data_IF_104043342944
#
_entry.id   IF_104043342944
#
_cell.length_a   1.000
_cell.length_b   1.000
_cell.length_c   1.000
_cell.angle_alpha   90.00
_cell.angle_beta   90.00
_cell.angle_gamma   90.00
#
_symmetry.space_group_name_H-M   'P 1'
#
loop_
_entity.id
_entity.type
_entity.pdbx_description
1 polymer ?
#
# COMPACT_ATOMS: atom_id res chain seq x y z
N UNK A 1 53.75 52.14 -26.93
CA UNK A 1 54.70 50.61 -27.33
C UNK A 1 53.01 50.16 -28.13
N UNK A 2 52.65 49.80 -29.42
CA UNK A 2 51.47 49.72 -30.25
C UNK A 2 51.90 48.14 -30.74
N UNK A 3 51.10 47.04 -30.38
CA UNK A 3 51.32 45.37 -30.84
C UNK A 3 51.21 45.58 -32.08
N UNK A 4 51.59 44.70 -33.10
CA UNK A 4 51.63 44.52 -34.64
C UNK A 4 50.22 43.82 -34.54
N UNK A 5 49.48 44.32 -35.59
CA UNK A 5 47.94 43.87 -35.95
C UNK A 5 47.86 42.54 -36.17
N UNK A 6 48.74 41.57 -36.03
CA UNK A 6 49.12 40.24 -36.21
C UNK A 6 48.69 39.25 -35.25
N UNK A 7 49.21 39.78 -33.92
CA UNK A 7 49.52 38.99 -32.86
C UNK A 7 47.98 39.60 -31.76
N UNK A 8 46.99 40.65 -31.88
CA UNK A 8 46.23 40.48 -31.80
C UNK A 8 45.09 39.02 -31.20
N UNK A 9 45.06 38.70 -32.53
CA UNK A 9 43.67 37.72 -32.25
C UNK A 9 44.85 36.48 -31.40
N UNK A 10 45.49 36.46 -31.64
CA UNK A 10 46.77 35.71 -30.72
C UNK A 10 46.84 35.30 -29.35
N UNK A 11 46.57 36.82 -29.08
CA UNK A 11 46.75 37.01 -27.51
C UNK A 11 45.07 37.05 -26.93
N UNK A 12 44.50 37.08 -27.76
CA UNK A 12 42.99 36.34 -27.43
C UNK A 12 42.61 35.14 -27.48
N UNK A 13 43.07 34.36 -28.51
CA UNK A 13 43.09 33.16 -28.17
C UNK A 13 43.62 32.24 -26.85
N UNK A 14 44.77 33.08 -26.55
CA UNK A 14 45.95 32.68 -25.42
C UNK A 14 44.77 33.11 -23.94
N UNK A 15 44.33 34.26 -24.20
CA UNK A 15 43.62 34.64 -23.02
C UNK A 15 41.73 33.82 -22.67
N UNK A 16 41.53 33.70 -23.58
CA UNK A 16 40.33 32.64 -23.67
C UNK A 16 41.10 31.25 -23.05
N UNK A 17 41.87 30.42 -23.85
CA UNK A 17 42.18 29.04 -23.27
C UNK A 17 42.92 29.29 -21.25
N UNK A 18 43.49 30.44 -21.31
CA UNK A 18 44.11 31.23 -19.69
C UNK A 18 42.26 30.78 -18.72
N UNK A 19 41.51 31.78 -19.14
CA UNK A 19 40.27 31.53 -18.57
C UNK A 19 39.50 30.41 -18.35
N UNK A 20 40.03 29.47 -19.70
CA UNK A 20 39.50 28.01 -19.53
C UNK A 20 40.00 27.09 -18.75
N UNK A 21 41.09 27.41 -18.78
CA UNK A 21 41.96 26.38 -17.72
C UNK A 21 41.81 26.76 -16.10
N UNK A 22 41.85 28.15 -16.22
CA UNK A 22 41.43 28.79 -15.00
C UNK A 22 40.32 28.15 -14.65
N UNK A 23 39.09 28.08 -15.03
CA UNK A 23 37.49 27.43 -15.09
C UNK A 23 37.30 26.29 -14.46
N UNK A 24 38.28 25.33 -15.22
CA UNK A 24 38.40 24.21 -15.21
C UNK A 24 39.14 23.65 -14.01
N UNK A 25 40.33 24.58 -13.49
CA UNK A 25 41.23 24.50 -12.35
C UNK A 25 40.07 24.95 -11.04
N UNK A 26 39.29 25.79 -11.20
CA UNK A 26 38.72 26.09 -10.25
C UNK A 26 37.41 25.98 -10.36
N UNK A 27 36.70 25.04 -11.42
CA UNK A 27 35.23 23.98 -11.16
C UNK A 27 35.35 22.81 -11.19
N UNK A 28 36.71 22.15 -11.71
CA UNK A 28 37.29 20.87 -12.50
C UNK A 28 37.70 20.08 -10.69
N UNK A 29 38.17 20.65 -9.59
CA UNK A 29 38.73 20.22 -8.31
C UNK A 29 37.37 20.29 -7.38
N UNK A 30 35.92 20.42 -7.95
CA UNK A 30 34.92 20.13 -6.84
C UNK A 30 33.83 19.06 -7.59
N UNK A 31 34.52 18.73 -8.31
CA UNK A 31 34.24 17.24 -9.27
C UNK A 31 34.44 15.92 -8.73
N UNK A 32 35.83 16.20 -7.53
CA UNK A 32 35.88 14.68 -6.85
C UNK A 32 35.52 15.18 -5.70
N UNK A 33 34.15 15.30 -5.43
CA UNK A 33 33.35 14.44 -4.12
C UNK A 33 33.55 13.49 -3.68
N UNK A 34 34.41 13.21 -2.95
CA UNK A 34 34.29 11.47 -2.50
C UNK A 34 33.24 11.20 -2.57
N UNK A 35 32.93 9.95 -2.83
CA UNK A 35 31.76 9.06 -2.93
C UNK A 35 30.75 9.37 -1.47
N UNK A 36 30.12 10.01 -1.86
CA UNK A 36 29.05 10.32 -0.26
C UNK A 36 28.49 9.08 -0.45
N UNK A 37 28.49 8.66 1.15
CA UNK A 37 27.91 6.82 1.33
C UNK A 37 26.33 7.25 1.39
N UNK A 38 26.24 6.28 0.33
CA UNK A 38 24.50 6.92 -0.39
C UNK A 38 23.87 6.43 0.72
N UNK A 39 22.91 7.63 1.41
CA UNK A 39 22.20 6.71 2.46
C UNK A 39 21.30 5.67 1.95
N UNK A 40 21.12 4.73 2.65
CA UNK A 40 20.24 3.55 2.33
C UNK A 40 18.81 3.78 2.15
N UNK A 41 18.38 3.77 1.10
CA UNK A 41 17.28 4.35 0.73
C UNK A 41 15.85 3.22 1.50
N UNK A 42 15.17 4.49 1.74
CA UNK A 42 14.35 3.72 2.92
C UNK A 42 13.45 2.40 1.51
N UNK A 43 13.10 1.74 2.64
CA UNK A 43 12.13 0.28 1.81
C UNK A 43 10.65 0.91 1.74
N UNK A 44 10.13 1.07 0.92
CA UNK A 44 8.58 1.17 0.30
C UNK A 44 7.59 -0.08 0.54
N UNK A 45 6.86 0.08 0.97
CA UNK A 45 6.02 -1.05 1.24
C UNK A 45 4.39 -0.83 0.69
N UNK A 46 3.63 -1.15 -0.63
CA UNK A 46 2.55 -0.89 -0.55
C UNK A 46 1.54 -2.47 -0.19
N UNK A 47 0.87 -2.29 0.93
CA UNK A 47 -0.14 -3.08 1.68
C UNK A 47 -1.38 -2.72 0.38
N UNK A 48 -1.26 -3.81 -0.83
CA UNK A 48 -2.46 -3.86 -1.28
C UNK A 48 -3.41 -4.63 -1.36
N UNK A 49 -4.63 -4.07 -1.40
CA UNK A 49 -5.91 -5.36 -1.10
C UNK A 49 -6.72 -4.90 -1.73
N UNK A 50 -8.34 -5.32 -1.38
CA UNK A 50 -9.69 -4.77 -1.83
C UNK A 50 -10.39 -4.01 -0.01
N UNK A 51 -11.51 -3.66 0.06
CA UNK A 51 -12.33 -3.55 1.32
C UNK A 51 -12.94 -4.68 1.94
N UNK A 52 -12.44 -4.98 3.57
CA UNK A 52 -13.13 -6.45 3.61
C UNK A 52 -12.22 -7.63 3.88
N UNK A 53 -10.90 -7.52 3.06
CA UNK A 53 -10.08 -8.59 3.19
C UNK A 53 -8.98 -8.37 4.56
N UNK A 54 -9.20 -7.83 5.68
CA UNK A 54 -8.03 -7.98 6.55
C UNK A 54 -7.20 -7.29 6.91
N UNK A 55 -7.16 -6.13 5.45
CA UNK A 55 -6.10 -5.43 5.21
C UNK A 55 -6.13 -4.33 6.82
N UNK A 56 -6.53 -3.84 7.44
CA UNK A 56 -5.77 -3.50 8.47
C UNK A 56 -5.36 -4.35 9.77
N UNK A 57 -5.82 -5.74 9.94
CA UNK A 57 -4.94 -6.43 10.16
C UNK A 57 -3.57 -6.24 10.07
N UNK A 58 -3.17 -6.71 8.59
CA UNK A 58 -1.82 -6.55 8.23
C UNK A 58 -1.17 -5.29 8.43
N UNK A 59 -2.32 -4.05 8.13
CA UNK A 59 -1.98 -2.53 8.27
C UNK A 59 -1.22 -2.77 9.77
N UNK A 60 -1.97 -3.19 10.48
CA UNK A 60 -1.52 -3.18 11.53
C UNK A 60 -0.29 -4.08 12.45
N UNK A 61 0.52 -5.29 11.77
CA UNK A 61 1.63 -5.81 11.86
C UNK A 61 2.34 -5.03 11.44
N UNK A 62 2.42 -4.48 10.27
CA UNK A 62 3.45 -2.92 9.81
C UNK A 62 3.33 -1.84 10.32
N UNK A 63 2.41 -1.50 10.85
CA UNK A 63 1.95 0.51 12.06
C UNK A 63 2.10 -0.66 13.00
N UNK A 64 2.63 -1.38 13.85
CA UNK A 64 3.31 -1.45 15.06
C UNK A 64 4.66 -1.79 15.08
N UNK A 65 5.12 -2.05 14.18
CA UNK A 65 6.68 -2.38 14.04
C UNK A 65 7.21 -1.07 14.38
N UNK A 66 8.51 -0.61 15.12
CA UNK A 66 9.79 0.27 15.46
C UNK A 66 10.15 1.00 14.19
N UNK A 67 10.16 0.23 13.37
CA UNK A 67 11.20 0.87 12.02
C UNK A 67 10.32 0.95 11.19
N UNK A 68 9.34 1.53 11.30
CA UNK A 68 8.31 1.08 10.44
C UNK A 68 7.31 2.58 10.21
N UNK A 69 7.30 3.61 9.56
CA UNK A 69 6.30 4.74 9.19
C UNK A 69 5.26 4.20 8.21
N UNK A 70 4.20 4.04 9.33
CA UNK A 70 2.52 3.36 8.44
C UNK A 70 1.75 4.60 8.40
N UNK A 71 0.95 4.90 7.07
CA UNK A 71 -0.25 5.36 6.73
C UNK A 71 -1.30 4.13 5.91
N UNK A 72 -2.62 4.28 6.62
CA UNK A 72 -3.92 3.69 6.39
C UNK A 72 -4.67 4.51 5.52
N UNK A 73 -4.91 4.08 4.13
CA UNK A 73 -5.98 4.32 3.19
C UNK A 73 -5.31 6.02 3.18
N UNK A 74 -4.65 6.51 2.79
CA UNK A 74 -3.88 7.62 2.15
C UNK A 74 -4.90 8.26 0.72
N UNK A 75 -5.09 7.40 0.36
CA UNK A 75 -6.20 7.63 -1.05
C UNK A 75 -7.81 7.86 -0.38
N UNK A 76 -8.05 7.45 0.64
CA UNK A 76 -9.43 7.79 1.35
C UNK A 76 -9.45 9.37 0.91
N UNK A 77 -8.76 10.50 1.17
CA UNK A 77 -8.68 11.83 0.69
C UNK A 77 -9.13 11.85 -0.16
N UNK A 78 -8.68 11.63 -1.80
CA UNK A 78 -8.80 11.73 -2.87
C UNK A 78 -10.57 11.52 -3.34
N UNK A 79 -10.77 9.94 -2.64
CA UNK A 79 -12.32 9.42 -2.61
C UNK A 79 -13.69 10.51 -1.91
N UNK A 80 -13.25 10.98 -1.46
CA UNK A 80 -13.81 12.02 -0.40
C UNK A 80 -14.43 13.04 -1.17
N UNK A 81 -13.15 13.59 -1.26
CA UNK A 81 -13.03 14.95 -2.43
C UNK A 81 -13.74 14.71 -3.95
N UNK A 82 -14.06 13.82 -4.35
CA UNK A 82 -14.25 13.43 -5.61
C UNK A 82 -15.47 12.42 -5.74
N UNK A 83 -16.19 12.75 -4.82
CA UNK A 83 -17.54 11.20 -4.89
C UNK A 83 -18.61 10.93 -6.07
N UNK A 84 -18.21 12.03 -6.69
CA UNK A 84 -19.07 11.60 -8.18
C UNK A 84 -18.22 11.04 -9.41
N UNK A 85 -16.78 11.00 -9.13
CA UNK A 85 -15.93 10.36 -9.85
C UNK A 85 -15.75 9.11 -9.83
N UNK A 86 -15.25 7.75 -11.08
CA UNK A 86 -15.23 6.96 -10.89
C UNK A 86 -13.99 6.37 -10.58
N UNK A 87 -13.93 4.75 -9.85
CA UNK A 87 -12.41 4.07 -9.64
C UNK A 87 -11.45 4.47 -10.29
N UNK A 88 -11.72 4.02 -11.87
CA UNK A 88 -10.89 4.00 -13.11
C UNK A 88 -10.05 5.91 -13.18
N UNK A 89 -11.05 6.88 -13.37
CA UNK A 89 -10.49 7.99 -13.14
C UNK A 89 -9.56 8.37 -12.53
N UNK A 90 -9.58 7.48 -10.81
CA UNK A 90 -9.08 8.08 -9.64
C UNK A 90 -7.69 7.81 -9.46
N UNK A 91 -7.54 6.39 -10.30
CA UNK A 91 -6.23 5.49 -10.06
C UNK A 91 -5.25 6.52 -10.36
N UNK A 92 -5.06 7.37 -11.18
CA UNK A 92 -3.61 8.12 -11.49
C UNK A 92 -3.70 9.15 -10.06
N UNK A 93 -4.46 10.02 -9.78
CA UNK A 93 -4.58 10.96 -8.97
C UNK A 93 -4.07 10.21 -7.32
N UNK A 94 -4.75 8.65 -7.40
CA UNK A 94 -4.46 7.97 -5.93
C UNK A 94 -2.60 7.30 -6.37
N UNK A 95 -2.27 7.32 -7.29
CA UNK A 95 -0.85 6.28 -7.84
C UNK A 95 0.17 7.99 -7.49
N UNK A 96 -0.28 8.65 -7.88
CA UNK A 96 0.71 9.90 -7.68
C UNK A 96 0.55 10.85 -5.94
N UNK A 97 -0.61 10.88 -5.41
CA UNK A 97 -0.65 10.62 -3.91
C UNK A 97 0.39 9.54 -3.47
N UNK A 98 0.13 8.53 -3.61
CA UNK A 98 1.15 7.14 -2.93
C UNK A 98 2.64 7.34 -3.37
N UNK A 99 2.56 8.20 -4.45
CA UNK A 99 4.58 8.49 -4.59
C UNK A 99 4.87 9.61 -3.84
N UNK A 100 3.96 10.47 -3.87
CA UNK A 100 4.52 11.56 -2.76
C UNK A 100 4.55 11.27 -1.17
N UNK A 101 4.09 10.26 -0.84
CA UNK A 101 4.36 10.20 0.29
C UNK A 101 4.93 9.14 0.45
N UNK A 102 5.68 8.20 -0.39
CA UNK A 102 6.49 7.29 0.08
C UNK A 102 8.27 8.07 -0.24
N UNK A 103 7.95 8.95 -1.00
CA UNK A 103 9.10 10.14 -1.04
C UNK A 103 9.27 11.08 0.32
N UNK A 104 7.75 10.87 1.18
CA UNK A 104 7.91 11.86 2.30
C UNK A 104 7.58 13.48 2.17
N UNK A 105 6.54 13.31 0.94
CA UNK A 105 6.43 14.55 0.77
C UNK A 105 4.70 14.84 1.30
N UNK A 106 4.36 15.40 2.11
CA UNK A 106 3.30 15.24 2.74
C UNK A 106 2.51 16.50 2.22
N UNK A 107 3.24 17.30 1.37
CA UNK A 107 2.35 19.05 1.12
C UNK A 107 1.16 18.38 -0.25
N UNK A 108 0.97 17.22 -0.81
CA UNK A 108 0.36 16.25 -1.69
C UNK A 108 -1.21 16.54 -1.11
N UNK A 109 -1.39 16.45 0.08
CA UNK A 109 -2.74 16.25 0.75
C UNK A 109 -3.54 17.55 0.56
N UNK A 110 -2.33 18.97 0.36
CA UNK A 110 -3.00 19.88 0.11
C UNK A 110 -3.97 20.16 -0.61
N UNK A 111 -3.89 19.52 -1.71
CA UNK A 111 -4.61 19.35 -3.16
C UNK A 111 -6.18 18.36 -3.02
N UNK A 112 -6.13 17.44 -1.63
CA UNK A 112 -7.36 16.71 -0.72
C UNK A 112 -8.07 17.00 -0.05
N UNK A 113 -7.30 18.18 1.00
CA UNK A 113 -7.92 18.47 2.28
C UNK A 113 -8.34 20.12 2.55
N UNK A 114 -9.06 20.27 3.29
CA UNK A 114 -9.50 21.40 3.73
C UNK A 114 -8.64 22.47 3.56
N UNK A 115 -8.96 23.77 2.96
CA UNK A 115 -7.91 24.53 3.67
C UNK A 115 -8.03 24.89 4.72
N UNK A 116 -6.88 25.39 5.68
CA UNK A 116 -6.88 25.69 6.89
C UNK A 116 -5.51 24.93 8.11
N UNK A 117 -5.29 25.62 9.12
CA UNK A 117 -4.62 24.90 10.23
C UNK A 117 -4.83 22.68 10.06
N UNK A 118 -3.69 22.36 9.51
CA UNK A 118 -4.15 21.04 9.51
C UNK A 118 -3.31 20.40 10.71
N UNK A 119 -3.85 18.63 11.53
CA UNK A 119 -2.77 17.93 12.17
C UNK A 119 -2.88 17.12 12.14
N UNK A 120 -2.16 16.11 12.73
CA UNK A 120 -2.14 14.69 12.26
C UNK A 120 -2.95 13.60 11.96
N UNK A 121 -3.97 14.08 13.29
CA UNK A 121 -5.40 13.58 12.89
C UNK A 121 -6.58 14.17 11.84
N UNK A 122 -6.18 14.97 11.31
CA UNK A 122 -6.80 14.91 9.90
C UNK A 122 -6.47 14.20 9.12
N UNK A 123 -5.60 13.23 8.90
CA UNK A 123 -5.41 11.91 8.16
C UNK A 123 -6.21 10.83 8.83
N UNK A 124 -7.07 10.09 7.67
CA UNK A 124 -7.56 8.79 7.54
C UNK A 124 -7.35 8.05 8.47
N UNK A 125 -7.76 7.66 9.52
CA UNK A 125 -7.45 6.86 11.09
C UNK A 125 -6.09 6.41 11.50
N UNK A 126 -5.27 7.80 11.27
CA UNK A 126 -4.25 8.51 12.05
C UNK A 126 -3.70 7.26 12.90
N UNK A 127 -4.07 6.91 14.01
CA UNK A 127 -4.15 6.53 14.87
C UNK A 127 -3.73 4.86 15.01
N UNK A 128 -3.91 4.33 13.67
CA UNK A 128 -3.39 3.54 13.57
C UNK A 128 -1.86 3.02 13.22
N UNK A 129 -1.10 4.61 12.88
CA UNK A 129 0.37 4.24 12.48
C UNK A 129 0.98 4.95 14.04
N UNK A 130 1.15 3.44 14.22
CA UNK A 130 2.31 3.93 15.57
C UNK A 130 3.25 4.83 15.73
N UNK A 131 3.54 4.94 14.51
CA UNK A 131 4.71 6.27 14.08
C UNK A 131 4.72 7.61 14.05
N UNK A 132 3.18 7.81 14.53
CA UNK A 132 2.54 8.72 14.48
C UNK A 132 2.08 9.39 16.37
N UNK A 133 2.50 8.46 16.96
CA UNK A 133 2.08 8.32 18.22
C UNK A 133 2.97 8.23 19.19
N UNK A 134 4.68 8.02 18.33
CA UNK A 134 6.40 8.39 18.88
C UNK A 134 7.11 9.00 18.36
N UNK A 135 8.34 9.47 19.04
CA UNK A 135 9.09 10.27 17.97
C UNK A 135 9.25 10.27 16.86
N UNK A 136 9.60 11.29 15.91
CA UNK A 136 9.81 12.45 16.26
C UNK A 136 7.93 13.14 16.17
N UNK A 137 6.82 12.79 15.87
CA UNK A 137 5.52 13.12 15.59
C UNK A 137 4.69 13.48 17.22
N UNK A 138 4.84 12.43 18.15
CA UNK A 138 4.63 12.50 19.67
C UNK A 138 5.49 12.04 20.17
N UNK A 139 5.97 12.61 21.30
CA UNK A 139 7.09 12.10 22.60
C UNK A 139 6.45 11.82 23.59
N UNK A 140 5.16 11.08 23.28
CA UNK A 140 4.53 10.51 24.58
C UNK A 140 5.05 9.27 24.93
N UNK A 141 5.31 8.12 23.80
CA UNK A 141 5.36 6.58 23.88
C UNK A 141 6.72 6.58 23.44
N UNK A 142 7.01 5.44 23.45
CA UNK A 142 8.99 5.33 22.96
C UNK A 142 7.92 4.38 21.22
N UNK A 143 9.75 4.26 20.76
CA UNK A 143 9.54 3.68 19.65
C UNK A 143 9.37 2.41 19.91
N UNK A 144 9.92 1.74 20.64
CA UNK A 144 9.73 0.36 20.98
C UNK A 144 8.77 -0.45 21.47
N UNK A 145 7.52 0.38 21.86
CA UNK A 145 5.85 0.17 22.62
C UNK A 145 5.24 -0.21 21.58
N UNK A 146 4.45 -1.13 22.21
CA UNK A 146 3.42 -1.59 21.54
C UNK A 146 2.68 -0.45 21.62
N UNK A 147 1.49 0.64 21.12
CA UNK A 147 0.79 2.08 21.34
C UNK A 147 -0.32 0.99 20.90
N UNK A 148 -1.50 1.03 22.13
CA UNK A 148 -2.80 0.76 22.18
C UNK A 148 -3.51 2.19 21.33
N UNK A 149 -4.29 2.10 20.13
CA UNK A 149 -5.07 2.91 18.99
C UNK A 149 -5.80 3.88 20.22
N UNK A 150 -6.83 3.78 21.20
CA UNK A 150 -7.20 4.56 21.83
C UNK A 150 -6.12 5.62 23.08
N UNK A 151 -4.79 4.75 23.35
CA UNK A 151 -4.48 6.12 24.10
C UNK A 151 -3.36 6.61 23.26
N UNK A 152 -3.09 6.57 21.70
CA UNK A 152 -2.61 7.48 20.96
C UNK A 152 -3.34 8.18 20.02
N UNK A 153 -4.71 8.07 20.08
CA UNK A 153 -6.07 8.95 19.76
C UNK A 153 -6.02 10.27 20.96
N UNK A 154 -6.29 9.78 22.40
CA UNK A 154 -6.79 10.34 22.98
C UNK A 154 -5.39 11.61 23.63
N UNK A 155 -4.23 11.26 23.17
CA UNK A 155 -2.89 11.75 23.72
C UNK A 155 -2.27 12.42 22.40
N UNK A 156 -2.10 12.41 21.35
CA UNK A 156 -1.09 12.72 20.68
C UNK A 156 -2.46 13.37 19.29
N UNK A 157 -3.78 13.44 19.30
CA UNK A 157 -4.75 14.05 18.45
C UNK A 157 -4.09 15.40 18.17
N UNK A 158 -3.29 16.21 18.65
CA UNK A 158 -3.10 17.68 18.49
C UNK A 158 -2.10 17.88 17.53
N UNK A 159 -1.32 17.38 17.87
CA UNK A 159 -0.11 17.52 16.84
C UNK A 159 -0.03 18.22 15.39
N UNK A 160 0.65 19.13 14.97
CA UNK A 160 0.70 19.59 13.92
C UNK A 160 0.58 18.91 13.02
N UNK A 161 0.44 19.58 11.34
CA UNK A 161 0.45 18.09 10.15
C UNK A 161 2.10 18.19 9.81
N UNK A 162 2.92 18.87 10.08
CA UNK A 162 4.55 19.01 9.64
C UNK A 162 4.90 17.77 10.60
N UNK A 163 4.49 17.43 11.56
CA UNK A 163 5.50 16.11 11.73
C UNK A 163 4.88 14.84 11.39
N UNK A 164 4.05 14.53 10.67
CA UNK A 164 3.98 13.59 9.49
C UNK A 164 5.44 13.47 8.78
N UNK A 165 5.53 14.56 8.19
CA UNK A 165 6.94 14.51 6.97
C UNK A 165 8.28 14.61 7.83
N UNK A 166 8.40 14.74 8.89
CA UNK A 166 9.63 15.07 10.01
C UNK A 166 9.38 13.01 10.32
N UNK A 167 8.12 12.68 10.98
CA UNK A 167 8.31 11.08 11.01
C UNK A 167 8.44 10.57 9.87
N UNK A 168 7.92 10.61 8.77
CA UNK A 168 8.24 9.87 7.68
C UNK A 168 9.47 9.87 7.30
N UNK A 169 10.16 11.07 7.24
CA UNK A 169 11.89 10.89 7.10
C UNK A 169 12.79 10.00 7.89
N UNK A 170 12.05 9.56 9.03
CA UNK A 170 13.16 9.06 10.24
C UNK A 170 12.96 7.91 10.22
N UNK A 171 12.09 7.19 9.88
CA UNK A 171 11.93 5.54 9.45
C UNK A 171 12.92 5.12 8.25
N UNK A 172 13.46 3.83 8.54
CA UNK A 172 13.73 3.33 7.14
C UNK A 172 12.80 2.25 6.38
N UNK A 173 11.48 2.36 6.62
CA UNK A 173 10.38 1.62 5.91
C UNK A 173 9.36 2.76 6.35
N UNK A 174 8.61 2.78 4.93
CA UNK A 174 7.53 3.56 4.73
C UNK A 174 6.67 2.58 4.38
N UNK A 175 5.59 2.27 4.68
CA UNK A 175 4.18 1.39 4.60
C UNK A 175 2.98 1.96 4.48
N UNK A 176 2.53 1.68 3.00
CA UNK A 176 1.08 2.47 3.15
C UNK A 176 0.08 0.92 3.01
N UNK A 177 -0.95 1.60 3.37
CA UNK A 177 -2.24 0.20 3.35
C UNK A 177 -2.76 1.08 2.30
N UNK A 178 -3.35 0.46 0.90
CA UNK A 178 -4.72 1.14 0.08
C UNK A 178 -5.21 -0.04 -0.70
N UNK A 179 -6.92 0.17 -0.56
CA UNK A 179 -7.50 -0.61 -1.19
C UNK A 179 -8.38 -0.07 -2.77
N UNK A 180 -7.99 0.87 -3.11
CA UNK A 180 -8.46 1.70 -4.50
C UNK A 180 -7.57 2.07 -5.51
N UNK A 181 -6.87 0.38 -5.51
CA UNK A 181 -6.36 -0.11 -6.82
C UNK A 181 -7.06 -0.82 -7.23
N UNK A 182 -7.35 -0.99 -8.87
CA UNK A 182 -8.12 -2.18 -9.24
C UNK A 182 -6.95 -2.18 -10.38
N UNK A 183 -5.79 -2.08 -10.62
CA UNK A 183 -5.16 -2.75 -11.79
C UNK A 183 -3.49 -2.29 -11.15
N UNK A 184 -2.89 -3.46 -11.38
CA UNK A 184 -1.37 -3.39 -11.33
C UNK A 184 -0.45 -2.42 -11.74
N UNK A 185 -1.20 -2.17 -13.38
CA UNK A 185 -0.71 -1.64 -14.42
C UNK A 185 -0.06 -0.29 -13.88
N UNK A 186 -1.13 0.44 -13.07
CA UNK A 186 -1.04 1.79 -12.69
C UNK A 186 -0.32 2.23 -12.10
N UNK A 187 0.04 1.12 -11.15
CA UNK A 187 2.10 1.04 -10.39
C UNK A 187 3.12 0.57 -11.38
N UNK A 188 3.22 0.44 -12.33
CA UNK A 188 4.07 0.29 -12.86
C UNK A 188 5.06 1.46 -12.66
N UNK A 189 4.89 2.51 -13.33
CA UNK A 189 5.46 3.68 -13.02
C UNK A 189 6.55 3.57 -11.72
N UNK A 190 5.60 3.27 -10.50
CA UNK A 190 6.28 3.60 -9.32
C UNK A 190 7.64 2.20 -8.86
N UNK A 191 7.14 1.29 -9.32
CA UNK A 191 7.75 0.05 -9.57
C UNK A 191 9.38 0.46 -10.14
N UNK A 192 8.93 1.47 -10.98
CA UNK A 192 10.27 1.46 -12.43
C UNK A 192 10.91 2.54 -11.59
N UNK A 193 10.16 3.04 -10.56
CA UNK A 193 10.96 4.65 -10.17
C UNK A 193 12.41 4.58 -9.47
N UNK A 194 13.28 5.08 -10.20
CA UNK A 194 14.64 4.88 -9.33
C UNK A 194 14.50 5.56 -7.79
N UNK A 195 13.98 6.63 -7.09
CA UNK A 195 13.46 6.93 -6.25
C UNK A 195 13.31 6.39 -5.30
N UNK A 196 12.26 5.10 -6.13
CA UNK A 196 11.73 4.12 -4.97
C UNK A 196 12.41 2.89 -5.08
N UNK A 197 11.87 2.13 -3.41
CA UNK A 197 12.63 0.70 -3.53
C UNK A 197 11.00 0.22 -2.94
N UNK A 198 10.07 -0.15 -3.79
CA UNK A 198 9.21 -0.15 -3.89
C UNK A 198 8.63 -1.80 -4.01
N UNK A 199 8.25 -2.13 -2.74
CA UNK A 199 7.45 -3.70 -2.78
C UNK A 199 6.25 -3.96 -2.65
N UNK A 200 5.26 -4.79 -3.35
CA UNK A 200 3.87 -4.99 -2.72
C UNK A 200 3.94 -6.57 -2.12
N UNK A 201 3.21 -6.32 -0.87
CA UNK A 201 2.16 -6.89 -0.35
C UNK A 201 0.87 -6.66 -0.81
N UNK A 202 0.46 -7.96 -1.43
CA UNK A 202 -0.54 -8.11 -1.98
C UNK A 202 -2.21 -9.38 -1.15
N UNK A 203 -2.50 -8.71 -0.62
CA UNK A 203 -3.52 -9.16 0.48
C UNK A 203 -5.21 -9.72 -0.41
N UNK A 204 -5.32 -10.82 -0.33
CA UNK A 204 -6.50 -11.00 -0.59
C UNK A 204 -7.27 -12.37 0.11
N UNK A 205 -8.23 -12.21 0.25
CA UNK A 205 -9.44 -12.75 1.16
C UNK A 205 -11.16 -13.65 -0.01
N UNK A 206 -11.36 -14.46 0.71
CA UNK A 206 -12.45 -15.09 0.00
C UNK A 206 -13.50 -14.60 -0.16
N UNK A 207 -14.17 -14.47 -1.65
CA UNK A 207 -14.97 -13.54 -2.03
C UNK A 207 -16.41 -13.56 -1.13
N UNK A 208 -16.59 -14.90 -0.48
CA UNK A 208 -17.82 -14.86 0.19
C UNK A 208 -17.82 -14.21 1.50
N UNK A 209 -16.29 -14.46 2.03
CA UNK A 209 -15.98 -13.91 3.22
C UNK A 209 -16.10 -11.95 3.24
N UNK A 210 -15.43 -11.43 2.02
CA UNK A 210 -15.08 -10.40 1.84
C UNK A 210 -16.94 -9.93 1.28
N UNK A 211 -17.82 -10.65 0.73
CA UNK A 211 -19.44 -10.16 0.62
C UNK A 211 -19.70 -9.85 1.98
N UNK A 212 -19.73 -10.74 2.67
CA UNK A 212 -20.40 -10.97 4.02
C UNK A 212 -20.29 -9.94 5.12
N UNK A 213 -19.06 -9.39 4.63
CA UNK A 213 -18.00 -8.39 5.63
C UNK A 213 -18.75 -6.83 5.59
N UNK A 214 -18.95 -6.94 3.27
CA UNK A 214 -19.14 -5.35 3.28
C UNK A 214 -21.23 -5.54 3.43
N UNK A 215 -22.11 -6.58 3.58
CA UNK A 215 -23.04 -6.86 3.77
C UNK A 215 -23.40 -5.68 5.27
N UNK A 216 -22.54 -6.17 6.67
CA UNK A 216 -22.63 -5.84 7.82
C UNK A 216 -21.93 -3.89 7.60
N UNK A 217 -21.53 -3.18 6.92
CA UNK A 217 -20.99 -1.77 6.50
C UNK A 217 -21.20 -1.23 5.65
N UNK A 218 -22.08 -1.51 4.46
CA UNK A 218 -22.88 -0.78 3.84
C UNK A 218 -22.90 0.43 3.60
N UNK A 219 -23.34 0.76 4.82
CA UNK A 219 -23.41 2.51 4.87
C UNK A 219 -21.85 2.93 5.11
N UNK A 220 -20.75 2.64 5.64
CA UNK A 220 -19.59 3.40 5.81
C UNK A 220 -18.96 2.84 4.10
N UNK A 221 -19.30 2.19 3.67
CA UNK A 221 -18.95 1.82 2.05
C UNK A 221 -19.64 2.31 1.31
N UNK A 222 -20.51 3.08 1.68
CA UNK A 222 -21.71 3.66 0.30
C UNK A 222 -20.94 4.47 -0.56
N UNK A 223 -20.04 5.23 -0.32
CA UNK A 223 -19.60 6.21 -1.07
C UNK A 223 -18.55 5.44 -2.13
N UNK A 224 -17.55 4.72 -1.55
CA UNK A 224 -16.72 3.74 -2.02
C UNK A 224 -17.90 3.04 -3.32
N UNK A 225 -18.78 2.10 -2.75
CA UNK A 225 -19.26 1.36 -3.88
C UNK A 225 -19.99 1.94 -4.88
N UNK A 226 -20.37 3.27 -4.40
CA UNK A 226 -20.69 4.42 -5.87
C UNK A 226 -19.78 4.78 -6.49
N UNK A 227 -18.37 5.07 -6.10
CA UNK A 227 -17.23 5.29 -7.29
C UNK A 227 -17.18 4.00 -8.23
N UNK A 228 -17.22 2.94 -7.62
CA UNK A 228 -16.79 1.52 -7.88
C UNK A 228 -17.59 1.20 -9.20
N UNK A 229 -19.00 1.67 -9.23
CA UNK A 229 -20.20 1.27 -10.03
C UNK A 229 -20.22 2.56 -10.92
N UNK A 230 -19.72 3.60 -10.91
CA UNK A 230 -19.17 4.55 -11.53
C UNK A 230 -21.05 4.44 -12.33
N UNK A 231 -21.04 4.83 -13.31
CA UNK A 231 -22.11 4.86 -14.20
C UNK A 231 -23.10 3.93 -14.41
N UNK A 232 -22.86 2.45 -14.20
CA UNK A 232 -23.41 1.72 -14.30
C UNK A 232 -24.66 1.64 -13.02
N UNK A 233 -23.82 1.74 -11.56
CA UNK A 233 -24.51 1.72 -10.86
C UNK A 233 -26.34 2.50 -10.92
N UNK A 234 -26.57 3.52 -11.71
CA UNK A 234 -27.70 4.25 -12.21
C UNK A 234 -29.13 2.97 -12.57
N UNK A 235 -28.56 2.29 -13.18
CA UNK A 235 -28.67 1.27 -14.14
C UNK A 235 -29.24 0.24 -13.57
N UNK A 236 -28.74 -0.15 -12.68
CA UNK A 236 -29.12 -1.35 -11.91
C UNK A 236 -29.40 -1.43 -10.65
N UNK A 237 -30.44 -2.39 -10.27
CA UNK A 237 -31.38 -2.46 -9.27
C UNK A 237 -30.45 -2.48 -7.70
N UNK A 238 -31.50 -2.16 -7.40
CA UNK A 238 -31.02 -1.90 -5.18
C UNK A 238 -30.05 -3.16 -5.07
N UNK A 239 -30.81 -4.57 -5.09
CA UNK A 239 -30.79 -5.55 -5.19
C UNK A 239 -29.40 -6.42 -5.86
N UNK A 240 -29.10 -5.78 -7.05
CA UNK A 240 -27.84 -6.03 -7.99
C UNK A 240 -26.84 -5.60 -7.37
N UNK A 241 -26.98 -4.36 -6.99
CA UNK A 241 -25.05 -3.26 -6.41
C UNK A 241 -24.47 -4.17 -6.30
N UNK A 242 -24.35 -4.51 -4.89
CA UNK A 242 -23.43 -4.96 -4.11
C UNK A 242 -23.01 -6.41 -4.70
N UNK A 243 -23.71 -7.18 -6.21
CA UNK A 243 -22.56 -8.30 -6.60
C UNK A 243 -22.32 -7.98 -8.41
N UNK A 244 -22.34 -6.63 -8.21
CA UNK A 244 -21.82 -5.72 -9.51
C UNK A 244 -20.61 -5.10 -8.92
N UNK A 245 -20.67 -4.33 -7.27
CA UNK A 245 -19.32 -4.08 -6.98
C UNK A 245 -18.53 -5.51 -6.50
N UNK A 246 -18.94 -6.22 -6.43
CA UNK A 246 -18.08 -7.63 -5.96
C UNK A 246 -17.33 -8.10 -7.48
N UNK A 247 -17.97 -8.36 -8.53
CA UNK A 247 -17.63 -8.36 -9.80
C UNK A 247 -16.17 -7.60 -10.05
N UNK A 248 -16.94 -6.39 -9.95
CA UNK A 248 -15.35 -5.27 -10.08
C UNK A 248 -13.85 -6.06 -9.05
N UNK A 249 -14.97 -6.08 -7.83
CA UNK A 249 -13.65 -6.33 -6.83
C UNK A 249 -12.94 -7.95 -7.21
N UNK A 250 -13.72 -8.50 -7.74
CA UNK A 250 -13.13 -10.14 -8.44
C UNK A 250 -12.25 -10.14 -9.11
N UNK A 251 -12.97 -9.31 -10.68
CA UNK A 251 -12.51 -9.34 -11.72
C UNK A 251 -11.06 -8.13 -11.70
N UNK A 252 -10.80 -7.41 -10.62
CA UNK A 252 -9.51 -6.78 -10.31
C UNK A 252 -8.45 -7.65 -10.00
N UNK A 253 -9.16 -8.33 -8.82
CA UNK A 253 -8.16 -9.28 -8.31
C UNK A 253 -7.09 -10.05 -9.18
N UNK A 254 -7.88 -10.58 -10.06
CA UNK A 254 -7.98 -11.77 -11.16
C UNK A 254 -6.80 -10.53 -12.40
N UNK A 255 -7.09 -9.51 -12.75
CA UNK A 255 -6.00 -8.43 -13.80
C UNK A 255 -4.76 -8.36 -12.74
N UNK A 256 -4.87 -8.09 -11.40
CA UNK A 256 -4.09 -8.01 -11.06
C UNK A 256 -2.59 -8.86 -10.66
N UNK A 257 -2.96 -10.69 -10.93
CA UNK A 257 -2.51 -11.32 -10.92
C UNK A 257 -1.97 -11.78 -12.18
N UNK A 258 -2.97 -11.79 -13.27
CA UNK A 258 -2.32 -11.82 -14.90
C UNK A 258 -1.39 -10.81 -15.13
N UNK A 259 -1.52 -9.84 -14.42
CA UNK A 259 -0.24 -8.67 -14.69
C UNK A 259 1.15 -8.91 -13.93
N UNK A 260 0.94 -9.54 -12.66
CA UNK A 260 2.22 -9.66 -12.07
C UNK A 260 2.99 -10.32 -13.05
N UNK A 261 2.01 -11.43 -13.85
CA UNK A 261 2.95 -13.08 -14.48
C UNK A 261 3.05 -12.31 -15.80
N UNK A 262 2.62 -11.20 -15.98
CA UNK A 262 3.52 -10.50 -17.53
C UNK A 262 4.96 -9.74 -16.77
N UNK A 263 5.00 -9.56 -15.41
CA UNK A 263 6.27 -8.89 -15.46
C UNK A 263 7.44 -9.43 -15.25
N UNK A 264 8.84 -8.53 -15.96
CA UNK A 264 10.30 -9.00 -15.59
C UNK A 264 10.41 -9.73 -14.28
N UNK A 265 11.39 -10.52 -14.53
CA UNK A 265 11.36 -11.43 -12.69
C UNK A 265 11.92 -10.31 -12.09
N UNK A 266 12.76 -9.63 -12.13
CA UNK A 266 13.10 -8.33 -10.93
C UNK A 266 12.24 -7.36 -10.93
N UNK A 267 11.46 -7.33 -11.35
CA UNK A 267 9.94 -6.56 -10.69
C UNK A 267 8.98 -7.30 -10.22
N UNK A 268 9.10 -9.01 -10.73
CA UNK A 268 8.01 -9.88 -10.14
C UNK A 268 8.16 -10.43 -8.66
N UNK A 269 9.79 -10.08 -8.55
CA UNK A 269 10.56 -10.69 -6.95
C UNK A 269 10.36 -9.26 -5.88
N UNK A 270 10.03 -8.34 -6.19
CA UNK A 270 8.97 -7.28 -5.61
C UNK A 270 7.13 -7.31 -5.08
N UNK A 271 6.62 -8.23 -6.16
CA UNK A 271 5.39 -8.85 -5.73
C UNK A 271 5.43 -10.11 -4.85
N UNK A 272 4.35 -9.81 -3.54
CA UNK A 272 4.21 -11.30 -2.52
C UNK A 272 2.68 -11.03 -2.57
N UNK A 273 2.34 -12.21 -2.78
CA UNK A 273 0.60 -12.47 -2.44
C UNK A 273 0.44 -13.54 -1.42
N UNK A 274 -0.54 -13.06 -0.51
CA UNK A 274 -1.23 -13.76 0.84
C UNK A 274 -2.53 -13.70 0.73
N UNK A 275 -3.26 -14.99 1.20
CA UNK A 275 -4.11 -15.12 1.45
C UNK A 275 -4.26 -14.99 2.93
N UNK A 276 -5.48 -14.19 3.27
CA UNK A 276 -6.15 -13.73 4.74
C UNK A 276 -6.32 -14.93 5.40
N UNK A 277 -6.61 -16.31 5.02
CA UNK A 277 -7.06 -17.22 5.58
C UNK A 277 -5.95 -18.28 6.01
N UNK A 278 -4.95 -18.12 5.14
CA UNK A 278 -3.52 -18.88 5.34
C UNK A 278 -2.84 -17.93 6.45
N UNK A 279 -2.93 -16.42 6.46
CA UNK A 279 -2.11 -15.61 7.57
C UNK A 279 -3.60 -15.89 9.20
N UNK A 280 -4.38 -16.26 8.73
CA UNK A 280 -4.97 -16.32 10.26
C UNK A 280 -5.07 -17.70 11.22
N UNK A 281 -4.57 -18.59 9.62
CA UNK A 281 -4.17 -20.00 10.48
C UNK A 281 -2.94 -20.46 10.66
N UNK A 282 -1.96 -19.39 10.36
CA UNK A 282 0.08 -19.50 11.20
C UNK A 282 -0.11 -17.60 10.92
N UNK A 283 -0.17 -17.12 12.38
CA UNK A 283 0.25 -16.00 12.30
C UNK A 283 0.94 -15.24 12.62
N UNK A 284 1.96 -16.59 13.13
CA UNK A 284 3.30 -15.90 13.53
C UNK A 284 4.71 -16.05 12.20
N UNK A 285 4.10 -17.46 11.30
CA UNK A 285 4.87 -17.71 10.57
C UNK A 285 4.43 -16.84 9.32
N UNK A 286 3.43 -16.87 8.85
CA UNK A 286 3.09 -15.86 7.87
C UNK A 286 3.61 -13.88 7.85
N UNK A 287 3.20 -13.76 9.12
CA UNK A 287 4.29 -12.17 9.66
C UNK A 287 5.63 -12.65 9.47
N UNK A 288 6.35 -13.69 10.07
CA UNK A 288 7.52 -13.66 9.56
C UNK A 288 8.25 -13.84 7.87
N UNK A 289 7.40 -14.04 7.27
CA UNK A 289 7.47 -14.63 6.06
C UNK A 289 7.41 -12.85 5.40
N UNK A 290 6.23 -12.76 5.25
CA UNK A 290 6.00 -10.72 5.55
C UNK A 290 7.46 -10.19 5.79
N UNK A 291 7.80 -10.24 6.95
CA UNK A 291 8.99 -9.51 7.56
C UNK A 291 10.24 -9.29 6.75
N UNK A 292 10.61 -10.70 6.77
CA UNK A 292 11.64 -11.58 5.95
C UNK A 292 11.87 -10.89 4.30
N UNK A 293 10.49 -10.88 4.03
CA UNK A 293 10.71 -10.40 2.47
C UNK A 293 10.38 -8.73 2.40
N UNK A 294 10.44 -8.37 3.12
CA UNK A 294 10.44 -6.36 3.16
C UNK A 294 11.78 -5.83 4.02
N UNK A 295 12.54 -6.77 4.64
CA UNK A 295 13.62 -6.56 5.36
C UNK A 295 13.79 -6.25 6.87
N UNK A 296 12.13 -6.89 7.50
CA UNK A 296 12.01 -6.20 8.61
C UNK A 296 12.29 -7.66 9.52
N UNK A 297 13.21 -7.15 11.20
CA UNK A 297 13.13 -8.11 12.30
C UNK A 297 11.60 -8.55 12.92
N UNK A 298 11.50 -10.07 13.06
CA UNK A 298 10.64 -10.25 13.45
C UNK A 298 10.31 -9.97 15.33
N UNK A 299 10.61 -9.07 15.95
CA UNK A 299 10.94 -8.64 16.96
C UNK A 299 9.83 -9.83 18.37
N UNK A 300 10.35 -10.05 19.15
CA UNK A 300 9.96 -10.96 20.34
C UNK A 300 8.68 -10.56 20.70
N UNK A 301 8.96 -9.08 21.04
CA UNK A 301 7.53 -7.81 21.85
C UNK A 301 6.20 -8.44 20.92
N UNK A 302 6.66 -7.79 19.27
CA UNK A 302 5.89 -7.99 18.07
C UNK A 302 5.41 -9.41 17.82
N UNK A 303 6.20 -10.37 18.41
CA UNK A 303 5.83 -12.06 18.34
C UNK A 303 4.61 -12.62 19.62
N UNK A 304 5.02 -11.84 20.79
CA UNK A 304 3.52 -12.10 21.62
C UNK A 304 2.50 -11.43 21.60
N UNK A 305 2.64 -10.24 20.67
CA UNK A 305 1.36 -9.44 20.16
C UNK A 305 0.55 -9.99 19.50
N UNK A 306 1.73 -10.54 18.37
CA UNK A 306 0.67 -11.19 17.49
C UNK A 306 -0.32 -12.21 17.58
N UNK A 307 0.88 -12.61 18.41
CA UNK A 307 -0.02 -13.85 19.29
C UNK A 307 -0.79 -14.02 20.16
N UNK A 308 -1.04 -12.88 20.62
CA UNK A 308 -2.44 -12.33 21.91
C UNK A 308 -3.38 -11.80 20.54
N UNK A 309 -3.38 -11.34 19.83
CA UNK A 309 -4.21 -10.35 19.24
C UNK A 309 -5.00 -11.47 18.10
N UNK A 310 -4.35 -12.88 17.80
CA UNK A 310 -4.89 -13.70 17.25
C UNK A 310 -5.17 -14.91 18.10
N UNK A 311 -5.59 -14.58 19.12
CA UNK A 311 -6.35 -15.81 20.05
C UNK A 311 -7.23 -15.28 20.68
N UNK A 312 -8.57 -14.56 20.18
CA UNK A 312 -9.55 -13.90 20.49
C UNK A 312 -10.25 -15.40 20.31
N UNK A 313 -11.56 -15.43 20.68
CA UNK A 313 -12.52 -16.13 20.40
C UNK A 313 -13.43 -15.99 19.27
N UNK A 314 -13.46 -15.91 18.01
CA UNK A 314 -14.37 -16.44 17.13
C UNK A 314 -15.15 -15.55 17.80
N UNK A 315 -15.57 -14.87 16.83
CA UNK A 315 -17.64 -14.20 16.73
C UNK A 315 -18.01 -15.11 15.81
N UNK A 316 -19.11 -15.60 16.44
CA UNK A 316 -19.61 -17.50 16.15
C UNK A 316 -20.23 -16.86 14.97
N UNK A 317 -20.88 -17.95 14.63
CA UNK A 317 -21.75 -18.40 13.05
C UNK A 317 -22.88 -17.87 13.24
N UNK A 318 -23.01 -16.39 12.67
CA UNK A 318 -24.22 -15.90 12.03
C UNK A 318 -24.48 -16.58 10.48
N UNK A 319 -25.91 -16.92 10.79
CA UNK A 319 -26.70 -17.68 9.58
C UNK A 319 -26.50 -17.18 8.32
N UNK A 320 -25.91 -16.91 6.88
CA UNK A 320 -26.07 -16.29 5.50
C UNK A 320 -27.67 -16.31 4.96
N UNK A 321 -27.84 -15.10 4.80
CA UNK A 321 -28.80 -14.92 3.90
C UNK A 321 -28.52 -14.08 2.31
N UNK A 322 -27.39 -14.77 2.40
CA UNK A 322 -26.50 -13.99 1.12
C UNK A 322 -26.52 -15.70 -0.22
N UNK A 323 -27.31 -15.04 -1.25
CA UNK A 323 -27.17 -16.04 -2.46
C UNK A 323 -25.68 -16.37 -2.87
N UNK A 324 -25.03 -17.28 -2.17
CA UNK A 324 -23.74 -17.77 -2.13
C UNK A 324 -23.78 -18.17 -3.72
N UNK A 325 -24.54 -18.79 -4.53
CA UNK A 325 -24.62 -19.57 -5.87
C UNK A 325 -24.32 -17.77 -6.70
N UNK A 326 -24.99 -17.32 -6.42
CA UNK A 326 -24.90 -16.05 -7.81
C UNK A 326 -23.69 -15.03 -7.50
N UNK A 327 -23.18 -15.23 -6.29
CA UNK A 327 -21.81 -14.37 -5.35
C UNK A 327 -20.82 -15.23 -6.44
N UNK A 328 -20.59 -16.52 -6.14
CA UNK A 328 -19.70 -17.69 -6.67
C UNK A 328 -19.64 -17.45 -8.15
N UNK A 329 -20.55 -17.59 -8.68
CA UNK A 329 -21.18 -17.51 -10.31
C UNK A 329 -20.18 -16.22 -11.00
N UNK A 330 -20.03 -14.78 -10.19
CA UNK A 330 -19.93 -13.72 -10.60
C UNK A 330 -18.03 -13.39 -10.50
N UNK A 331 -17.71 -14.03 -9.24
CA UNK A 331 -16.15 -14.56 -8.59
C UNK A 331 -15.62 -15.96 -9.05
N UNK A 332 -16.33 -16.86 -9.78
CA UNK A 332 -15.64 -18.57 -9.88
C UNK A 332 -14.08 -18.14 -10.78
N UNK A 333 -13.86 -16.89 -11.45
CA UNK A 333 -12.55 -17.07 -12.29
C UNK A 333 -11.39 -17.10 -10.99
N UNK A 334 -12.01 -15.62 -10.13
CA UNK A 334 -10.85 -15.11 -8.95
C UNK A 334 -10.56 -16.38 -7.66
N UNK A 335 -11.95 -17.09 -7.75
CA UNK A 335 -12.25 -17.87 -7.29
C UNK A 335 -11.31 -19.45 -7.27
N UNK A 336 -11.26 -19.69 -8.37
CA UNK A 336 -10.35 -20.75 -9.01
C UNK A 336 -8.96 -20.50 -9.04
N UNK A 337 -8.56 -19.66 -9.37
CA UNK A 337 -7.09 -18.90 -9.26
C UNK A 337 -6.59 -18.67 -8.05
N UNK A 338 -6.76 -18.34 -6.83
CA UNK A 338 -6.24 -17.95 -5.81
C UNK A 338 -7.27 -19.73 -4.55
N UNK A 339 -7.18 -20.61 -5.65
CA UNK A 339 -7.93 -21.90 -4.71
C UNK A 339 -8.39 -22.09 -3.38
N UNK A 340 -9.96 -21.12 -4.04
CA UNK A 340 -10.97 -21.84 -2.78
C UNK A 340 -12.31 -22.09 -3.49
N UNK A 341 -11.92 -23.56 -2.54
CA UNK A 341 -13.48 -24.58 -3.20
C UNK A 341 -14.85 -23.90 -3.12
N UNK A 342 -15.52 -23.97 -4.45
CA UNK A 342 -16.83 -23.55 -4.63
C UNK A 342 -17.72 -24.43 -3.82
N UNK A 343 -18.48 -23.97 -2.53
CA UNK A 343 -20.19 -24.85 -2.42
C UNK A 343 -21.00 -24.90 -3.49
N UNK A 344 -21.86 -26.35 -2.94
CA UNK A 344 -22.90 -26.69 -4.04
C UNK A 344 -23.94 -26.92 -3.67
N UNK A 345 -23.97 -26.80 -2.08
CA UNK A 345 -25.15 -27.11 -1.30
C UNK A 345 -25.45 -26.20 -0.16
N UNK A 346 -26.25 -26.18 0.79
CA UNK A 346 -26.45 -25.48 1.83
C UNK A 346 -26.20 -26.01 3.20
N UNK A 347 -25.68 -27.57 2.71
CA UNK A 347 -25.45 -28.20 3.32
C UNK A 347 -24.05 -28.01 3.93
N UNK A 348 -23.23 -28.00 2.72
CA UNK A 348 -22.15 -27.64 2.13
C UNK A 348 -21.61 -26.69 3.36
N UNK A 349 -22.28 -25.49 3.00
CA UNK A 349 -22.13 -24.27 3.06
C UNK A 349 -21.84 -24.10 4.61
N UNK A 350 -22.86 -24.70 5.33
CA UNK A 350 -22.99 -25.27 6.70
C UNK A 350 -22.43 -26.32 7.63
N UNK A 351 -21.44 -26.89 6.61
CA UNK A 351 -20.35 -27.67 7.01
C UNK A 351 -19.00 -26.96 7.99
N UNK A 352 -18.79 -26.74 8.73
CA UNK A 352 -17.14 -26.02 9.63
C UNK A 352 -16.60 -27.21 8.88
N UNK A 353 -16.15 -28.88 8.60
CA UNK A 353 -15.48 -29.42 8.53
C UNK A 353 -14.99 -29.75 7.48
N UNK A 354 -15.65 -28.62 6.14
CA UNK A 354 -15.13 -28.55 4.94
C UNK A 354 -14.06 -27.59 4.94
N UNK A 355 -13.18 -27.83 4.26
CA UNK A 355 -11.53 -27.24 3.75
C UNK A 355 -12.00 -26.53 2.20
N UNK A 356 -12.31 -25.22 2.76
CA UNK A 356 -12.50 -24.64 1.43
C UNK A 356 -11.49 -23.96 0.28
N UNK A 357 -10.23 -24.28 1.26
CA UNK A 357 -8.94 -24.00 0.84
C UNK A 357 -8.34 -25.08 0.03
N UNK A 358 -7.55 -24.39 -1.09
CA UNK A 358 -6.83 -26.15 -1.24
C UNK A 358 -5.10 -25.38 -1.33
N UNK A 359 -4.25 -26.31 -1.08
CA UNK A 359 -3.22 -26.24 -0.41
C UNK A 359 -2.25 -25.14 -1.53
N UNK A 360 -1.69 -24.33 -1.04
CA UNK A 360 -1.42 -22.69 -2.23
C UNK A 360 0.04 -23.19 -1.49
N UNK A 361 1.09 -22.90 -2.64
CA UNK A 361 2.48 -22.16 -2.99
C UNK A 361 2.63 -21.30 -3.68
N UNK A 362 3.40 -20.15 -2.99
CA UNK A 362 3.59 -19.12 -3.85
C UNK A 362 4.59 -19.26 -4.73
N UNK A 363 5.58 -20.30 -4.69
CA UNK A 363 6.29 -21.24 -5.87
C UNK A 363 5.12 -21.94 -6.88
N UNK A 364 3.98 -22.28 -6.53
CA UNK A 364 3.50 -22.56 -7.85
C UNK A 364 3.09 -21.75 -8.55
N UNK A 365 3.08 -20.31 -8.37
CA UNK A 365 2.71 -19.31 -8.61
C UNK A 365 3.41 -18.61 -9.94
N UNK A 366 5.14 -18.85 -9.96
CA UNK A 366 6.24 -18.61 -10.68
C UNK A 366 6.42 -20.01 -11.77
N UNK A 367 5.92 -21.21 -11.54
CA UNK A 367 6.33 -22.21 -12.55
C UNK A 367 5.99 -21.65 -13.90
N UNK A 368 7.08 -21.09 -14.64
CA UNK A 368 7.38 -21.07 -16.02
C UNK A 368 6.46 -22.17 -16.89
N UNK A 369 5.44 -22.05 -17.64
CA UNK A 369 4.55 -22.20 -18.75
C UNK A 369 5.79 -22.73 -19.50
N UNK A 370 6.71 -23.78 -20.10
CA UNK A 370 6.95 -24.14 -21.14
C UNK A 370 6.65 -23.47 -22.48
N UNK A 371 7.48 -22.54 -22.92
CA UNK A 371 7.05 -22.14 -24.49
C UNK A 371 6.81 -22.73 -25.35
#
# INVERSE_FOLDING_TARGET
MILPKKMRPLLFLVSQMAIFALFFHLYGHNFNSLPTKEEPKPMHVLVLSSWRSGSSFVGQLFGQHPDVFYLMEPAWHIWMTFTQSTAWRLHMAVRDLIRAIFLCDMSVFDAYMKPGPRRQSSLFQWENSRALCSPPACNIFSRDMIIPQAHCKLLCYQQPFEVVEKACRSYSHVVLKEVRFFNLQVLYPLLRDPSLNLHIVHLVRDPRAVFRSRERTTGDLMIDSRIVMGQHGEKLKEEEQPYYVMQVICQSQLEIYKAVQSLPKALRQRYMLIRYEDLVRDPIAQTAQMYKYVGLKFLPQLQTWVYNITRGKGMGNHAFHTNVSRLQKVCNDTMTLLGYHLVRSEQEQKNLSLDLLSTWTPSKMFRERPV
#
